data_IF_904207944752
#
_entry.id   IF_904207944752
#
_cell.length_a   1.000
_cell.length_b   1.000
_cell.length_c   1.000
_cell.angle_alpha   90.00
_cell.angle_beta   90.00
_cell.angle_gamma   90.00
#
_symmetry.space_group_name_H-M   'P 1'
#
loop_
_entity.id
_entity.type
_entity.pdbx_description
1 polymer ?
#
# COMPACT_ATOMS: atom_id res chain seq x y z
N UNK A 1 -19.63 5.22 45.46
CA UNK A 1 -18.21 6.18 45.16
C UNK A 1 -17.10 5.25 44.41
N UNK A 2 -17.00 4.41 44.73
CA UNK A 2 -16.06 3.41 44.09
C UNK A 2 -15.89 2.60 43.23
N UNK A 3 -16.98 2.72 42.48
CA UNK A 3 -16.80 2.32 40.78
C UNK A 3 -16.28 3.57 39.70
N UNK A 4 -17.03 4.95 40.38
CA UNK A 4 -16.18 6.36 39.40
C UNK A 4 -14.85 6.57 39.97
N UNK A 5 -14.46 6.25 41.06
CA UNK A 5 -12.70 6.37 41.20
C UNK A 5 -12.26 5.58 40.32
N UNK A 6 -12.62 4.66 40.31
CA UNK A 6 -12.02 3.60 38.91
C UNK A 6 -12.08 3.80 37.60
N UNK A 7 -13.19 4.69 37.10
CA UNK A 7 -13.16 5.14 35.59
C UNK A 7 -12.69 6.38 35.61
N UNK A 8 -12.35 6.93 36.45
CA UNK A 8 -11.64 8.46 36.38
C UNK A 8 -9.95 8.31 36.79
N UNK A 9 -9.63 6.94 37.18
CA UNK A 9 -7.83 6.45 37.45
C UNK A 9 -7.73 6.15 36.21
N UNK A 10 -8.96 5.23 35.28
CA UNK A 10 -8.63 4.58 33.93
C UNK A 10 -8.07 5.84 32.98
N UNK A 11 -9.38 6.52 33.18
CA UNK A 11 -9.09 7.87 32.08
C UNK A 11 -8.35 8.83 31.84
N UNK A 12 -7.52 8.74 33.82
CA UNK A 12 -5.79 9.39 33.39
C UNK A 12 -4.63 8.88 33.45
N UNK A 13 -5.03 7.21 33.38
CA UNK A 13 -4.10 6.80 32.81
C UNK A 13 -3.45 6.86 31.17
N UNK A 14 -4.95 6.43 30.38
CA UNK A 14 -5.13 6.92 29.24
C UNK A 14 -4.68 8.11 28.88
N UNK A 15 -4.52 9.13 29.38
CA UNK A 15 -4.12 10.19 29.20
C UNK A 15 -2.74 10.53 29.16
N UNK A 16 -1.99 9.57 30.19
CA UNK A 16 -0.53 9.69 30.31
C UNK A 16 0.19 9.06 29.71
N UNK A 17 -0.51 7.87 28.84
CA UNK A 17 -0.11 7.43 27.39
C UNK A 17 0.38 7.82 26.22
N UNK A 18 -0.41 9.16 25.98
CA UNK A 18 -0.51 10.14 25.01
C UNK A 18 0.84 11.10 25.47
N UNK A 19 1.84 11.09 25.46
CA UNK A 19 2.60 12.52 25.62
C UNK A 19 2.12 13.17 24.74
N UNK A 20 1.46 14.35 24.86
CA UNK A 20 1.53 15.31 23.62
C UNK A 20 2.09 15.81 22.98
N UNK A 21 2.44 14.82 22.02
CA UNK A 21 3.47 15.23 20.89
C UNK A 21 2.67 16.06 19.96
N UNK A 22 2.72 17.86 20.01
CA UNK A 22 2.08 18.78 18.88
C UNK A 22 3.23 18.64 17.91
N UNK A 23 3.90 17.94 17.56
CA UNK A 23 5.48 18.12 17.06
C UNK A 23 4.90 17.72 15.58
N UNK A 24 4.42 16.65 15.13
CA UNK A 24 3.88 16.09 13.26
C UNK A 24 2.54 17.22 13.45
N UNK A 25 1.74 17.78 14.11
CA UNK A 25 0.86 18.34 14.13
C UNK A 25 0.92 19.78 13.63
N UNK A 26 2.26 20.48 14.65
CA UNK A 26 2.69 21.80 14.21
C UNK A 26 3.56 21.98 13.03
N UNK A 27 3.78 20.51 12.53
CA UNK A 27 4.68 20.64 11.16
C UNK A 27 3.78 20.53 9.78
N UNK A 28 2.67 19.90 10.31
CA UNK A 28 1.75 19.57 8.86
C UNK A 28 0.88 20.93 8.71
N UNK A 29 0.38 21.80 10.04
CA UNK A 29 -0.50 22.79 10.03
C UNK A 29 -0.43 23.71 8.74
N UNK A 30 0.86 24.45 8.86
CA UNK A 30 1.27 25.21 7.66
C UNK A 30 0.57 25.09 6.25
N UNK A 31 1.28 23.82 6.02
CA UNK A 31 0.86 22.99 4.31
C UNK A 31 -0.67 23.15 4.31
N UNK A 32 -1.60 22.90 5.06
CA UNK A 32 -3.03 22.65 5.01
C UNK A 32 -3.38 24.09 4.67
N UNK A 33 -3.01 24.95 5.91
CA UNK A 33 -3.45 26.11 6.15
C UNK A 33 -3.01 27.11 4.62
N UNK A 34 -1.94 26.82 4.34
CA UNK A 34 -1.69 27.08 2.88
C UNK A 34 -2.47 26.43 1.63
N UNK A 35 -3.29 25.55 1.50
CA UNK A 35 -3.65 24.88 0.77
C UNK A 35 -2.65 23.78 0.20
N UNK A 36 -1.92 23.42 0.47
CA UNK A 36 -0.80 22.53 -0.23
C UNK A 36 -1.31 21.20 -0.18
N UNK A 37 -1.75 21.13 1.21
CA UNK A 37 -2.56 19.55 1.30
C UNK A 37 -4.14 20.11 2.16
N UNK A 38 -4.75 19.16 1.56
CA UNK A 38 -6.37 18.77 2.24
C UNK A 38 -6.39 18.49 3.63
N UNK A 39 -5.12 17.73 4.02
CA UNK A 39 -5.53 17.38 5.04
C UNK A 39 -4.25 16.20 5.41
N UNK A 40 -3.77 15.77 6.17
CA UNK A 40 -2.75 14.86 6.59
C UNK A 40 -3.11 13.81 7.92
N UNK A 41 -2.19 12.52 7.82
CA UNK A 41 -2.56 11.54 8.85
C UNK A 41 -0.97 11.51 8.83
N UNK A 42 -0.19 11.61 9.90
CA UNK A 42 0.87 11.15 10.93
C UNK A 42 1.07 10.65 11.77
N UNK A 43 1.70 9.15 11.62
CA UNK A 43 1.78 8.16 13.28
C UNK A 43 2.85 8.36 13.15
N UNK A 44 3.51 7.97 14.19
CA UNK A 44 4.64 7.79 14.77
C UNK A 44 4.27 6.93 16.02
N UNK A 45 5.00 5.59 15.90
CA UNK A 45 5.41 5.02 16.25
C UNK A 45 6.85 4.34 16.90
N UNK A 46 7.11 4.06 18.54
CA UNK A 46 7.70 3.33 18.56
C UNK A 46 7.99 2.82 20.09
N UNK A 47 8.82 1.59 20.69
CA UNK A 47 8.80 0.83 21.82
C UNK A 47 8.83 2.28 22.89
N UNK A 48 7.42 2.04 22.97
CA UNK A 48 6.48 2.66 24.90
C UNK A 48 5.79 3.98 24.64
N UNK A 49 5.76 4.24 23.14
CA UNK A 49 5.47 5.83 22.91
C UNK A 49 4.59 5.50 21.39
N UNK A 50 3.38 6.42 21.10
CA UNK A 50 2.86 6.27 19.74
C UNK A 50 2.53 8.18 19.92
N UNK A 51 2.84 8.51 18.10
CA UNK A 51 2.06 9.63 18.08
C UNK A 51 1.35 9.65 17.27
N UNK A 52 0.26 10.03 17.28
CA UNK A 52 -0.89 10.36 16.00
C UNK A 52 -0.99 11.72 15.85
N UNK A 53 -1.09 12.60 14.47
CA UNK A 53 -1.51 13.60 14.52
C UNK A 53 -2.35 13.43 12.98
N UNK A 54 -3.55 14.00 13.24
CA UNK A 54 -4.73 14.43 12.21
C UNK A 54 -4.86 16.00 12.34
N UNK A 55 -4.45 16.29 10.62
CA UNK A 55 -4.53 17.96 10.53
C UNK A 55 -5.44 17.75 9.11
N UNK A 56 -6.60 18.94 9.10
CA UNK A 56 -6.97 19.44 7.96
C UNK A 56 -8.19 18.39 7.67
N UNK A 57 -8.58 18.25 5.86
CA UNK A 57 -9.67 18.01 5.84
C UNK A 57 -9.77 16.54 5.14
N UNK A 58 -10.74 15.81 5.35
CA UNK A 58 -10.98 14.28 4.43
C UNK A 58 -12.03 14.70 3.21
N UNK A 59 -12.46 16.09 3.24
CA UNK A 59 -13.24 16.13 2.32
C UNK A 59 -13.59 17.67 2.41
N UNK A 60 -12.99 18.64 1.38
CA UNK A 60 -12.37 20.13 2.09
C UNK A 60 -13.84 20.97 0.78
N UNK A 61 -14.56 20.32 0.75
CA UNK A 61 -15.77 20.97 0.09
C UNK A 61 -16.85 20.75 1.09
N UNK A 62 -17.05 19.60 2.15
CA UNK A 62 -18.03 19.59 3.26
C UNK A 62 -17.27 20.01 4.60
N UNK A 63 -15.94 19.91 4.43
CA UNK A 63 -15.49 20.66 5.65
C UNK A 63 -15.53 19.56 6.63
N UNK A 64 -14.97 18.41 6.08
CA UNK A 64 -15.25 17.16 6.87
C UNK A 64 -13.83 16.48 7.23
N UNK A 65 -13.66 16.84 8.64
CA UNK A 65 -12.04 16.98 8.93
C UNK A 65 -11.69 15.33 8.81
N UNK A 66 -10.77 14.95 8.91
CA UNK A 66 -9.95 13.96 8.56
C UNK A 66 -9.28 13.26 10.17
N UNK A 67 -9.59 12.11 10.08
CA UNK A 67 -9.54 10.97 11.30
C UNK A 67 -8.91 10.35 11.16
N UNK A 68 -8.66 9.39 11.89
CA UNK A 68 -8.13 7.83 11.50
C UNK A 68 -8.70 6.77 10.90
N UNK A 69 -10.11 6.90 11.23
CA UNK A 69 -11.19 6.45 10.24
C UNK A 69 -11.36 6.87 8.84
N UNK A 70 -10.55 7.54 8.62
CA UNK A 70 -10.54 8.08 7.35
C UNK A 70 -10.42 7.28 6.36
N UNK A 71 -10.80 7.12 5.07
CA UNK A 71 -9.85 6.55 3.76
C UNK A 71 -9.71 7.27 2.78
N UNK A 72 -8.19 6.62 2.58
CA UNK A 72 -7.60 7.24 0.97
C UNK A 72 -6.59 5.81 0.48
N UNK A 73 -6.47 6.79 -0.91
CA UNK A 73 -5.87 5.71 -1.97
C UNK A 73 -4.47 6.04 -1.62
N UNK A 74 -4.24 4.46 -1.02
CA UNK A 74 -2.57 4.29 -0.47
C UNK A 74 -1.90 3.88 -1.82
N UNK A 75 -2.39 3.67 -3.30
CA UNK A 75 -1.76 3.27 -4.35
C UNK A 75 -0.20 2.56 -4.50
N UNK A 76 1.10 2.89 -4.81
CA UNK A 76 1.85 1.57 -4.35
C UNK A 76 2.30 0.90 -2.89
N UNK A 77 1.77 1.82 -1.99
CA UNK A 77 1.69 1.42 -0.90
C UNK A 77 1.66 -0.07 -0.14
N UNK A 78 0.07 -0.49 -1.41
CA UNK A 78 -0.57 -1.04 -1.36
C UNK A 78 0.66 -2.64 -1.31
N UNK A 79 1.43 -2.68 -2.38
CA UNK A 79 2.59 -3.44 -2.59
C UNK A 79 3.53 -4.21 -1.36
N UNK A 80 3.56 -2.94 -0.40
CA UNK A 80 3.79 -4.16 1.14
C UNK A 80 2.65 -4.77 1.62
N UNK A 81 1.36 -4.62 1.65
CA UNK A 81 0.18 -5.42 2.16
C UNK A 81 0.09 -6.56 0.67
N UNK A 82 0.45 -6.41 -0.22
CA UNK A 82 0.10 -7.65 -0.73
C UNK A 82 1.78 -8.51 -0.59
N UNK A 83 2.56 -7.80 -0.28
CA UNK A 83 3.84 -8.66 0.03
C UNK A 83 3.88 -10.08 1.83
N UNK A 84 3.38 -9.10 2.37
CA UNK A 84 2.99 -9.76 3.53
C UNK A 84 2.28 -10.33 3.56
N UNK A 85 1.06 -10.69 2.69
CA UNK A 85 -0.36 -11.64 2.25
C UNK A 85 0.49 -12.69 1.62
N UNK A 86 1.15 -12.51 0.66
CA UNK A 86 2.39 -13.56 -0.19
C UNK A 86 3.27 -14.33 1.23
N UNK A 87 3.60 -13.66 2.16
CA UNK A 87 4.54 -13.88 3.14
C UNK A 87 4.00 -14.90 4.15
N UNK A 88 2.93 -14.39 4.27
CA UNK A 88 1.77 -15.58 5.21
C UNK A 88 1.46 -16.91 4.50
N UNK A 89 1.15 -16.80 3.56
CA UNK A 89 0.85 -17.87 2.39
C UNK A 89 1.90 -18.96 2.67
N UNK A 90 3.03 -18.16 2.82
CA UNK A 90 4.72 -18.93 2.37
C UNK A 90 4.64 -19.64 3.55
N UNK A 91 4.57 -19.01 4.78
CA UNK A 91 4.86 -19.88 6.31
C UNK A 91 3.84 -21.03 6.36
N UNK A 92 2.99 -20.66 6.03
CA UNK A 92 1.38 -21.40 5.91
C UNK A 92 2.04 -22.98 5.01
N UNK A 93 2.63 -22.86 4.25
CA UNK A 93 2.89 -23.94 3.07
C UNK A 93 1.95 -23.78 2.10
N UNK A 94 1.28 -22.91 1.52
CA UNK A 94 0.08 -22.40 0.69
C UNK A 94 1.06 -22.49 -0.55
N UNK A 95 1.73 -21.76 -0.45
CA UNK A 95 2.63 -21.04 -1.92
C UNK A 95 4.29 -21.16 -1.73
N UNK A 96 4.57 -21.63 -2.39
CA UNK A 96 6.49 -21.33 -2.70
C UNK A 96 6.83 -20.02 -3.29
N UNK A 97 7.70 -19.12 -2.92
CA UNK A 97 8.42 -18.39 -3.57
C UNK A 97 8.68 -18.80 -5.29
N UNK A 98 8.90 -19.92 -5.45
CA UNK A 98 10.00 -20.85 -6.59
C UNK A 98 8.61 -21.25 -7.24
N UNK A 99 7.55 -21.46 -6.95
CA UNK A 99 6.34 -22.06 -7.57
C UNK A 99 6.28 -20.90 -8.88
N UNK A 100 6.02 -21.66 -10.27
CA UNK A 100 5.85 -21.22 -10.96
C UNK A 100 4.33 -20.32 -10.77
N UNK A 101 4.03 -18.70 -12.03
CA UNK A 101 3.17 -18.50 -11.08
C UNK A 101 1.12 -18.82 -11.88
N UNK A 102 2.32 -19.48 -12.52
CA UNK A 102 0.97 -20.77 -13.53
C UNK A 102 0.46 -21.55 -12.98
N UNK A 103 1.09 -22.06 -11.80
CA UNK A 103 0.15 -23.19 -10.84
C UNK A 103 -0.88 -22.50 -10.31
N UNK A 104 -0.90 -20.94 -10.01
CA UNK A 104 -2.24 -20.47 -9.50
C UNK A 104 -2.89 -19.65 -11.02
N UNK A 105 -1.98 -18.69 -11.41
CA UNK A 105 -3.08 -18.70 -12.33
C UNK A 105 -2.58 -18.74 -14.13
N UNK A 106 -3.29 -19.70 -13.97
CA UNK A 106 -2.74 -20.72 -15.50
C UNK A 106 -2.55 -19.76 -16.93
N UNK A 107 -3.14 -18.86 -17.04
CA UNK A 107 -3.02 -17.50 -17.73
C UNK A 107 -1.63 -17.28 -17.76
N UNK A 108 -1.06 -17.79 -17.15
CA UNK A 108 0.68 -17.00 -17.29
C UNK A 108 1.85 -18.39 -17.35
N UNK A 109 0.85 -19.47 -18.14
CA UNK A 109 1.04 -20.52 -18.83
C UNK A 109 2.69 -20.81 -19.36
N UNK A 110 1.92 -19.23 -20.58
CA UNK A 110 3.00 -19.14 -21.77
C UNK A 110 2.58 -17.80 -22.04
N UNK A 111 4.03 -16.75 -21.70
CA UNK A 111 4.47 -15.61 -22.00
C UNK A 111 4.72 -14.95 -23.04
N UNK A 112 5.01 -14.08 -23.57
CA UNK A 112 5.91 -13.77 -25.19
C UNK A 112 6.44 -12.14 -24.49
N UNK A 113 7.40 -12.28 -25.00
CA UNK A 113 8.44 -11.12 -24.73
C UNK A 113 8.30 -10.43 -26.00
N UNK A 114 8.77 -9.06 -26.05
CA UNK A 114 8.51 -8.10 -27.40
C UNK A 114 10.34 -7.69 -27.42
N UNK A 115 10.87 -8.52 -28.89
CA UNK A 115 12.12 -8.42 -29.41
C UNK A 115 12.03 -6.90 -29.45
N UNK A 116 11.57 -6.30 -30.84
CA UNK A 116 11.30 -5.46 -31.37
C UNK A 116 9.98 -5.03 -31.90
N UNK A 117 10.08 -3.60 -31.88
CA UNK A 117 8.92 -2.48 -32.50
C UNK A 117 9.21 -1.74 -33.71
N UNK A 118 8.40 -1.87 -34.87
CA UNK A 118 9.13 -1.75 -35.91
C UNK A 118 7.94 -1.05 -36.60
N UNK A 119 7.48 0.31 -37.19
CA UNK A 119 6.64 0.23 -37.84
C UNK A 119 5.19 0.15 -37.72
N UNK A 120 5.14 -0.45 -36.52
CA UNK A 120 3.92 -0.86 -36.01
C UNK A 120 3.51 -2.22 -35.39
N UNK A 121 4.56 -3.02 -36.57
CA UNK A 121 4.97 -4.37 -36.83
C UNK A 121 5.73 -4.79 -34.93
N UNK A 122 4.81 -5.79 -34.18
CA UNK A 122 5.72 -6.24 -32.96
C UNK A 122 6.25 -7.64 -33.58
N UNK A 123 7.84 -7.85 -33.17
CA UNK A 123 8.30 -9.19 -32.72
C UNK A 123 8.42 -9.85 -31.71
N UNK A 124 7.63 -10.92 -31.48
CA UNK A 124 7.67 -11.47 -30.35
C UNK A 124 8.43 -13.13 -29.85
N UNK A 125 9.05 -13.37 -28.64
CA UNK A 125 9.00 -14.80 -28.57
C UNK A 125 8.81 -15.21 -27.67
N UNK A 126 8.75 -16.63 -27.58
CA UNK A 126 8.46 -17.45 -26.01
C UNK A 126 9.05 -17.01 -25.25
N UNK A 127 8.98 -16.24 -23.87
CA UNK A 127 9.73 -16.17 -22.79
C UNK A 127 10.35 -17.50 -22.00
N UNK A 128 11.84 -17.83 -22.48
CA UNK A 128 12.70 -18.71 -21.93
C UNK A 128 12.80 -18.87 -20.88
N UNK A 129 12.40 -18.78 -20.01
CA UNK A 129 12.14 -18.75 -17.93
C UNK A 129 10.44 -18.76 -17.89
N UNK A 130 10.31 -19.44 -17.06
CA UNK A 130 9.31 -19.91 -16.21
C UNK A 130 9.45 -18.49 -15.39
N UNK A 131 8.09 -17.91 -14.92
CA UNK A 131 7.48 -16.86 -14.67
C UNK A 131 7.40 -17.65 -12.91
N UNK A 132 8.02 -17.21 -11.67
CA UNK A 132 8.03 -17.29 -10.39
C UNK A 132 7.11 -16.40 -9.43
N UNK A 133 6.80 -16.66 -8.47
CA UNK A 133 6.19 -16.15 -7.80
C UNK A 133 7.43 -14.92 -6.53
N UNK A 134 8.26 -15.40 -6.62
CA UNK A 134 9.49 -14.51 -6.34
C UNK A 134 10.00 -13.93 -7.49
N UNK A 135 9.62 -13.59 -8.69
CA UNK A 135 10.12 -13.10 -9.72
C UNK A 135 9.20 -11.80 -9.88
N UNK A 136 7.66 -12.00 -9.21
CA UNK A 136 6.70 -10.75 -9.10
C UNK A 136 6.81 -10.52 -8.07
N UNK A 137 7.09 -10.60 -7.14
CA UNK A 137 7.43 -9.71 -5.82
C UNK A 137 8.66 -8.75 -5.87
N UNK A 138 9.49 -9.13 -6.29
CA UNK A 138 10.96 -8.53 -6.51
C UNK A 138 11.06 -7.94 -7.36
N UNK A 139 10.17 -7.65 -8.83
CA UNK A 139 9.90 -7.14 -9.99
C UNK A 139 11.04 -7.10 -10.99
N UNK A 140 10.93 -8.38 -11.03
CA UNK A 140 12.26 -8.95 -11.89
C UNK A 140 11.16 -9.93 -13.19
N UNK A 141 10.22 -9.78 -13.03
CA UNK A 141 9.71 -10.75 -13.81
C UNK A 141 9.12 -10.10 -15.60
N UNK A 142 9.74 -8.67 -15.64
CA UNK A 142 9.85 -8.35 -17.17
C UNK A 142 8.37 -7.10 -17.36
N UNK A 143 8.19 -7.10 -16.62
CA UNK A 143 6.44 -6.47 -17.02
C UNK A 143 6.39 -4.90 -16.91
N UNK A 144 5.99 -4.11 -18.20
CA UNK A 144 6.01 -3.02 -18.30
C UNK A 144 5.57 -2.43 -17.03
N UNK A 145 6.06 -1.35 -16.87
CA UNK A 145 4.75 -0.13 -16.12
C UNK A 145 3.63 0.45 -16.57
N UNK A 146 3.91 0.81 -18.33
CA UNK A 146 2.55 1.38 -18.66
C UNK A 146 2.06 0.53 -19.06
N UNK A 147 0.81 -0.12 -18.71
CA UNK A 147 -0.28 -1.13 -19.61
C UNK A 147 -0.81 -0.08 -20.43
N UNK A 148 0.11 0.50 -21.79
CA UNK A 148 -0.81 1.30 -22.74
C UNK A 148 -2.03 0.06 -22.95
N UNK A 149 -3.63 0.65 -22.90
CA UNK A 149 -4.71 -0.15 -22.56
C UNK A 149 -5.00 -0.14 -24.26
N UNK A 150 -4.35 0.15 -25.64
CA UNK A 150 -4.04 -0.55 -26.64
C UNK A 150 -3.79 -2.50 -26.09
N UNK A 151 -4.80 -2.96 -25.85
CA UNK A 151 -4.96 -4.59 -26.47
C UNK A 151 -4.84 -4.29 -27.54
N UNK A 152 -3.18 -5.02 -27.81
CA UNK A 152 -2.85 -5.19 -29.56
C UNK A 152 -4.02 -6.98 -29.28
N UNK A 153 -4.74 -7.02 -30.44
CA UNK A 153 -5.57 -7.67 -31.04
C UNK A 153 -4.55 -8.69 -31.44
N UNK A 154 -4.04 -9.62 -30.37
CA UNK A 154 -3.46 -11.01 -31.43
C UNK A 154 -4.85 -12.20 -30.95
N UNK A 155 -5.12 -11.82 -32.33
CA UNK A 155 -5.70 -13.16 -33.48
C UNK A 155 -4.16 -13.57 -33.89
N UNK A 156 -3.88 -14.23 -33.48
CA UNK A 156 -2.62 -15.17 -34.25
C UNK A 156 -3.85 -16.34 -34.90
#
# INVERSE_FOLDING_TARGET
>A
MKKTMILAAVAAFASLAFGETKFAEEALQPFVESGALPGAISIFSKPGAEEVACVGWADVGKKRPITLDSHYMQCSQTKGFCGVTIAILVEEGKISLDDPVSKYLPEFAELWVLDEEKDGVKTLHKAKNVLTVRMVLNHTGGFPFEISAKRADVRG
#
